data_IF_090436901208
#
_entry.id   IF_090436901208
#
_cell.length_a   1.000
_cell.length_b   1.000
_cell.length_c   1.000
_cell.angle_alpha   90.00
_cell.angle_beta   90.00
_cell.angle_gamma   90.00
#
_symmetry.space_group_name_H-M   'P 1'
#
loop_
_entity.id
_entity.type
_entity.pdbx_description
1 polymer ?
#
# COMPACT_ATOMS: atom_id res chain seq x y z
N UNK A 1 46.38 19.87 -40.53
CA UNK A 1 45.92 20.01 -41.70
C UNK A 1 44.34 19.84 -41.25
N UNK A 2 43.93 20.37 -41.27
CA UNK A 2 42.95 21.46 -42.33
C UNK A 2 41.62 20.96 -42.41
N UNK A 3 40.51 21.33 -41.81
CA UNK A 3 39.88 21.54 -42.55
C UNK A 3 38.44 21.07 -43.54
N UNK A 4 37.25 21.00 -43.08
CA UNK A 4 36.49 22.21 -43.61
C UNK A 4 34.85 21.74 -42.84
N UNK A 5 34.46 23.15 -42.89
CA UNK A 5 32.98 22.98 -42.18
C UNK A 5 32.01 23.15 -43.58
N UNK A 6 30.42 22.69 -43.62
CA UNK A 6 29.74 23.71 -44.40
C UNK A 6 28.43 23.74 -43.76
N UNK A 7 27.79 24.78 -43.74
CA UNK A 7 26.41 25.16 -43.74
C UNK A 7 25.59 24.80 -44.63
N UNK A 8 24.37 24.59 -44.73
CA UNK A 8 23.40 25.10 -45.67
C UNK A 8 22.23 25.67 -44.88
N UNK A 9 21.82 26.71 -45.51
CA UNK A 9 21.06 27.67 -44.34
C UNK A 9 19.45 27.58 -45.72
N UNK A 10 18.35 27.75 -45.02
CA UNK A 10 16.89 28.76 -45.61
C UNK A 10 16.62 29.03 -46.64
N UNK A 11 14.96 28.50 -46.75
CA UNK A 11 14.01 29.24 -47.23
C UNK A 11 12.68 28.66 -47.22
N UNK A 12 12.20 29.88 -46.78
CA UNK A 12 10.76 30.01 -46.18
C UNK A 12 10.14 30.69 -47.92
N UNK A 13 8.76 29.99 -47.91
CA UNK A 13 7.65 31.04 -49.12
C UNK A 13 6.05 30.59 -48.49
N UNK A 14 6.13 31.70 -48.39
CA UNK A 14 4.60 31.89 -48.12
C UNK A 14 3.60 32.15 -49.37
N UNK A 15 2.41 31.55 -49.68
CA UNK A 15 1.06 32.01 -50.07
C UNK A 15 0.32 31.47 -49.77
N UNK A 16 -0.88 31.98 -49.11
CA UNK A 16 -1.74 33.11 -49.58
C UNK A 16 -2.84 33.42 -50.12
N UNK A 17 -4.31 33.66 -49.73
CA UNK A 17 -5.53 33.84 -50.66
C UNK A 17 -6.83 32.04 -50.62
N UNK A 18 -7.50 32.42 -50.35
CA UNK A 18 -8.84 33.54 -49.74
C UNK A 18 -10.24 32.74 -50.22
N UNK A 19 -10.99 33.04 -49.33
CA UNK A 19 -12.33 33.20 -49.00
C UNK A 19 -13.35 32.48 -50.47
N UNK A 20 -14.32 32.25 -50.11
CA UNK A 20 -15.86 31.71 -50.26
C UNK A 20 -16.79 31.45 -49.89
N UNK A 21 -17.75 32.13 -49.47
CA UNK A 21 -18.72 31.20 -48.39
C UNK A 21 -19.83 30.46 -49.15
N UNK A 22 -20.90 30.04 -49.00
CA UNK A 22 -22.08 29.69 -48.90
C UNK A 22 -23.40 29.12 -47.98
N UNK A 23 -23.85 29.57 -47.12
CA UNK A 23 -25.44 29.39 -46.76
C UNK A 23 -25.93 27.84 -46.12
N UNK A 24 -26.26 28.17 -45.05
CA UNK A 24 -27.14 27.53 -44.91
C UNK A 24 -28.12 26.96 -45.46
N UNK A 25 -28.53 25.91 -44.46
CA UNK A 25 -30.03 24.86 -44.92
C UNK A 25 -30.19 23.98 -43.65
N UNK A 26 -30.79 24.97 -42.87
CA UNK A 26 -31.73 24.55 -41.64
C UNK A 26 -32.75 23.20 -42.22
N UNK A 27 -32.73 22.25 -41.69
CA UNK A 27 -33.81 20.58 -42.10
C UNK A 27 -34.09 20.81 -40.67
N UNK A 28 -35.14 21.37 -40.24
CA UNK A 28 -36.18 20.92 -39.41
C UNK A 28 -36.91 19.60 -39.64
N UNK A 29 -36.72 18.34 -38.66
CA UNK A 29 -37.67 17.61 -37.98
C UNK A 29 -38.31 17.59 -37.24
N UNK A 30 -39.78 18.11 -37.12
CA UNK A 30 -40.70 17.28 -35.99
C UNK A 30 -40.35 16.36 -35.86
N UNK A 31 -41.15 16.14 -34.39
CA UNK A 31 -40.97 14.99 -33.76
C UNK A 31 -42.17 14.26 -34.37
N UNK A 32 -42.49 12.80 -34.14
CA UNK A 32 -43.84 12.12 -34.28
C UNK A 32 -43.34 10.33 -33.75
N UNK A 33 -44.13 10.34 -32.72
CA UNK A 33 -44.00 8.91 -32.58
C UNK A 33 -43.24 7.50 -31.90
N UNK A 34 -42.72 7.86 -30.89
CA UNK A 34 -42.45 6.76 -29.98
C UNK A 34 -43.62 5.91 -29.17
N UNK A 35 -44.02 4.62 -29.57
CA UNK A 35 -45.48 4.71 -28.28
C UNK A 35 -44.31 4.50 -26.92
N UNK A 36 -45.20 4.65 -25.87
CA UNK A 36 -45.69 4.91 -24.84
C UNK A 36 -45.11 3.19 -24.07
N UNK A 37 -44.47 2.74 -23.36
CA UNK A 37 -44.16 2.09 -22.10
C UNK A 37 -44.84 2.18 -21.01
N UNK A 38 -45.75 0.57 -20.41
CA UNK A 38 -46.78 1.00 -19.09
C UNK A 38 -45.87 1.55 -17.88
N UNK A 39 -46.55 2.40 -17.36
CA UNK A 39 -46.19 2.95 -15.83
C UNK A 39 -46.25 1.97 -15.01
N UNK A 40 -45.52 1.25 -14.24
CA UNK A 40 -44.58 0.36 -13.33
C UNK A 40 -44.69 1.07 -12.34
N UNK A 41 -46.25 1.36 -11.41
CA UNK A 41 -46.26 2.27 -10.53
C UNK A 41 -46.60 0.42 -9.45
N UNK A 42 -45.27 0.79 -8.19
CA UNK A 42 -45.64 0.44 -6.91
C UNK A 42 -44.68 -0.74 -7.09
N UNK A 43 -43.50 -0.31 -6.08
CA UNK A 43 -42.69 -1.22 -5.23
C UNK A 43 -41.67 0.26 -4.77
N UNK A 44 -42.53 0.68 -3.39
CA UNK A 44 -41.31 1.23 -2.72
C UNK A 44 -39.93 0.83 -2.30
N UNK A 45 -39.21 0.85 -3.03
CA UNK A 45 -37.77 0.47 -2.35
C UNK A 45 -37.12 2.09 -1.90
N UNK A 46 -36.90 1.39 -0.82
CA UNK A 46 -36.24 2.12 0.52
C UNK A 46 -35.23 2.73 -0.16
N UNK A 47 -34.57 4.17 -0.53
CA UNK A 47 -33.81 4.68 -1.04
C UNK A 47 -32.39 3.84 -0.66
N UNK A 48 -31.06 3.52 -1.32
CA UNK A 48 -29.91 3.44 -0.70
C UNK A 48 -28.87 4.31 0.06
N UNK A 49 -29.75 5.56 0.31
CA UNK A 49 -28.87 6.64 0.18
C UNK A 49 -29.23 6.80 2.16
N UNK A 50 -28.94 6.45 3.13
CA UNK A 50 -28.61 6.26 4.31
C UNK A 50 -27.12 6.59 4.21
N UNK A 51 -26.25 7.81 4.95
CA UNK A 51 -25.03 7.78 4.91
C UNK A 51 -24.89 6.43 6.04
N UNK A 52 -24.26 5.77 5.96
CA UNK A 52 -23.08 4.90 6.88
C UNK A 52 -22.27 5.56 7.36
N UNK A 53 -21.75 5.04 8.32
CA UNK A 53 -20.12 5.33 8.49
C UNK A 53 -19.29 5.36 7.67
N UNK A 54 -18.25 6.79 7.46
CA UNK A 54 -17.35 6.54 6.02
C UNK A 54 -16.35 5.74 6.04
N UNK A 55 -15.92 4.92 4.95
CA UNK A 55 -15.06 4.18 5.11
C UNK A 55 -13.90 4.49 5.22
N UNK A 56 -12.83 4.21 6.27
CA UNK A 56 -11.76 4.75 6.49
C UNK A 56 -10.91 4.19 5.15
N UNK A 57 -9.93 5.06 4.63
CA UNK A 57 -8.83 4.72 3.83
C UNK A 57 -7.26 4.48 4.29
N UNK A 58 -6.50 3.69 4.06
CA UNK A 58 -5.57 3.28 4.65
C UNK A 58 -4.70 2.75 3.90
N UNK A 59 -3.00 3.26 4.47
CA UNK A 59 -2.36 3.21 3.53
C UNK A 59 -1.02 2.43 3.81
N UNK A 60 -0.58 1.48 3.61
CA UNK A 60 0.85 0.75 3.92
C UNK A 60 2.22 2.15 3.89
N UNK A 61 3.18 2.22 4.69
CA UNK A 61 3.86 3.20 4.42
C UNK A 61 5.33 2.30 4.54
N UNK A 62 6.14 1.94 4.13
CA UNK A 62 7.32 1.62 4.12
C UNK A 62 8.85 2.37 4.15
N UNK A 63 9.21 2.59 5.12
CA UNK A 63 10.09 3.95 5.87
C UNK A 63 11.55 3.25 5.15
N UNK A 64 12.09 2.99 4.35
CA UNK A 64 13.60 3.21 4.11
C UNK A 64 13.85 3.69 3.05
N UNK A 65 13.63 5.00 2.66
CA UNK A 65 13.69 5.76 1.73
C UNK A 65 14.51 7.22 2.25
N UNK A 66 15.14 7.09 3.24
CA UNK A 66 15.94 7.73 4.17
C UNK A 66 17.53 7.29 4.32
N UNK A 67 18.30 8.08 4.17
CA UNK A 67 19.99 7.91 4.44
C UNK A 67 20.24 7.92 6.26
N UNK A 68 21.04 7.82 6.15
CA UNK A 68 21.60 7.75 8.18
C UNK A 68 21.01 6.78 8.94
N UNK A 69 19.90 5.42 8.29
CA UNK A 69 20.17 4.16 8.95
C UNK A 69 21.71 3.39 9.41
N UNK A 70 22.02 3.38 10.15
CA UNK A 70 22.90 2.51 11.12
C UNK A 70 23.37 0.77 10.43
N UNK A 71 21.88 0.66 10.28
CA UNK A 71 22.47 -0.94 9.69
C UNK A 71 22.38 -0.98 8.49
N UNK A 72 21.93 -0.39 7.39
CA UNK A 72 21.82 -0.33 6.26
C UNK A 72 22.88 0.30 5.92
N UNK A 73 23.44 1.61 6.63
CA UNK A 73 24.67 1.93 6.07
C UNK A 73 26.27 1.10 6.59
N UNK A 74 25.90 0.22 7.30
CA UNK A 74 27.25 -0.45 8.02
C UNK A 74 27.08 -2.13 6.61
N UNK A 75 25.77 -1.89 5.95
CA UNK A 75 25.76 -2.91 4.94
C UNK A 75 26.22 -2.83 3.57
N UNK A 76 25.72 -1.61 3.60
CA UNK A 76 25.83 -0.95 1.91
C UNK A 76 26.14 0.09 1.56
N UNK A 77 26.66 1.05 2.67
CA UNK A 77 28.13 2.27 2.66
C UNK A 77 27.36 3.45 2.84
N UNK A 78 27.76 4.46 3.42
CA UNK A 78 27.27 5.68 3.77
C UNK A 78 26.60 6.04 2.66
N UNK A 79 25.39 6.70 3.79
CA UNK A 79 24.34 7.64 2.59
C UNK A 79 23.29 6.85 1.81
N UNK A 80 23.41 5.22 1.88
CA UNK A 80 22.07 4.10 0.95
C UNK A 80 21.09 4.76 1.70
N UNK A 81 19.81 4.52 0.29
CA UNK A 81 18.97 4.07 1.11
C UNK A 81 18.11 3.77 0.10
N UNK A 82 16.83 2.83 -0.02
CA UNK A 82 16.76 2.03 -0.86
C UNK A 82 15.94 3.34 -2.54
N UNK A 83 16.62 3.89 -2.33
CA UNK A 83 16.31 5.14 -3.44
C UNK A 83 17.53 4.55 -4.25
N UNK A 84 18.55 3.49 -3.96
CA UNK A 84 19.60 3.37 -5.36
C UNK A 84 19.24 1.96 -5.71
N UNK A 85 18.69 1.32 -5.68
CA UNK A 85 17.71 0.14 -6.47
C UNK A 85 16.65 0.65 -7.20
N UNK A 86 16.34 1.58 -6.57
CA UNK A 86 14.62 2.53 -7.81
C UNK A 86 15.81 3.25 -8.95
N UNK A 87 17.02 3.90 -8.38
CA UNK A 87 17.79 4.52 -9.56
C UNK A 87 18.27 3.73 -10.02
N UNK A 88 19.33 2.15 -9.82
CA UNK A 88 19.49 1.09 -10.61
C UNK A 88 18.59 0.48 -11.72
N UNK A 89 17.59 0.27 -11.27
CA UNK A 89 16.45 -0.46 -12.49
C UNK A 89 16.78 0.26 -13.75
N UNK A 90 16.95 -0.99 -14.35
CA UNK A 90 16.66 -0.82 -16.30
C UNK A 90 15.40 -1.76 -16.72
N UNK A 91 15.15 -1.27 -17.49
CA UNK A 91 13.95 -1.90 -18.48
C UNK A 91 14.46 -3.45 -19.39
N UNK A 92 13.65 -4.24 -19.08
CA UNK A 92 14.21 -5.64 -19.12
C UNK A 92 13.34 -6.29 -20.15
N UNK A 93 12.23 -5.66 -20.80
CA UNK A 93 11.81 -5.85 -22.23
C UNK A 93 10.98 -4.18 -22.80
N UNK A 94 10.95 -4.32 -23.65
CA UNK A 94 10.26 -3.37 -24.95
C UNK A 94 9.01 -2.54 -24.29
N UNK A 95 8.81 -1.44 -23.36
CA UNK A 95 7.58 -0.38 -22.91
C UNK A 95 8.42 -0.91 -21.04
N UNK A 96 8.75 -1.69 -20.55
CA UNK A 96 8.91 -1.71 -19.46
C UNK A 96 9.43 -0.26 -18.49
N UNK A 97 8.54 0.25 -17.84
CA UNK A 97 8.84 1.46 -17.40
C UNK A 97 9.61 1.24 -16.13
N UNK A 98 10.79 0.77 -15.93
CA UNK A 98 12.37 1.47 -15.03
C UNK A 98 12.93 2.15 -16.03
N UNK A 99 13.78 2.81 -14.66
CA UNK A 99 13.60 3.23 -13.98
C UNK A 99 12.53 4.14 -13.34
N UNK A 100 11.81 3.54 -12.23
CA UNK A 100 10.60 4.10 -11.30
C UNK A 100 11.47 6.04 -10.98
N UNK A 101 10.61 6.93 -11.69
CA UNK A 101 10.98 8.40 -11.03
C UNK A 101 9.90 8.72 -10.73
N UNK A 102 10.01 9.45 -8.97
CA UNK A 102 9.20 10.17 -8.11
C UNK A 102 9.29 11.68 -8.87
N UNK A 103 8.05 11.85 -8.97
CA UNK A 103 7.83 13.16 -9.43
C UNK A 103 8.41 14.38 -8.53
N UNK A 104 8.42 14.02 -7.16
CA UNK A 104 9.01 14.94 -6.48
C UNK A 104 10.39 14.56 -6.14
N UNK A 105 11.09 13.98 -6.74
CA UNK A 105 12.72 13.41 -6.80
C UNK A 105 12.44 11.97 -5.64
N UNK A 106 13.84 11.83 -5.85
CA UNK A 106 14.06 10.91 -4.32
C UNK A 106 14.80 11.34 -3.48
N UNK A 107 13.06 11.92 -2.32
CA UNK A 107 13.87 12.87 -1.44
C UNK A 107 13.82 12.06 -0.22
N UNK A 108 14.62 12.45 1.12
CA UNK A 108 14.72 12.02 2.62
C UNK A 108 13.36 12.03 3.11
N UNK A 109 12.86 10.79 3.48
CA UNK A 109 11.67 10.92 4.64
C UNK A 109 11.84 11.08 5.90
N UNK A 110 13.09 11.04 6.40
CA UNK A 110 13.37 11.70 7.67
C UNK A 110 13.35 12.78 7.43
N UNK A 111 13.02 13.96 6.62
CA UNK A 111 12.82 15.13 6.45
C UNK A 111 11.25 15.91 6.67
N UNK A 112 11.17 16.35 7.92
CA UNK A 112 9.51 16.67 8.63
C UNK A 112 8.84 17.37 6.95
N UNK A 113 9.79 18.27 6.33
CA UNK A 113 9.34 19.56 5.24
C UNK A 113 9.40 18.15 4.32
N UNK A 114 9.34 17.66 4.02
CA UNK A 114 9.32 16.45 2.72
C UNK A 114 7.87 15.36 3.36
N UNK A 115 7.88 14.74 4.39
CA UNK A 115 6.66 14.41 5.18
C UNK A 115 5.77 15.15 5.10
N UNK A 116 5.85 16.54 5.77
CA UNK A 116 4.50 17.62 5.37
C UNK A 116 4.31 17.62 3.93
N UNK A 117 4.55 17.45 2.59
CA UNK A 117 3.95 17.68 1.68
C UNK A 117 3.56 15.53 1.37
N UNK A 118 4.09 15.14 1.89
CA UNK A 118 3.65 13.76 1.79
C UNK A 118 2.12 13.74 2.54
N UNK A 119 1.97 14.12 3.66
CA UNK A 119 0.81 14.45 4.15
C UNK A 119 0.01 14.96 3.64
N UNK A 120 0.01 16.38 3.22
CA UNK A 120 -0.62 16.95 2.52
C UNK A 120 -1.12 16.30 1.12
N UNK A 121 -0.43 15.45 0.19
CA UNK A 121 -0.77 15.04 -0.61
C UNK A 121 -1.99 14.12 -0.48
N UNK A 122 -1.51 12.91 0.57
CA UNK A 122 -2.28 11.40 0.86
C UNK A 122 -3.95 12.45 1.88
N UNK A 123 -3.82 13.36 2.72
CA UNK A 123 -4.90 13.99 2.90
C UNK A 123 -6.06 14.68 1.87
N UNK A 124 -5.27 15.51 1.18
CA UNK A 124 -6.05 16.19 -0.20
C UNK A 124 -7.09 15.28 -0.85
N UNK A 125 -6.43 14.30 -0.93
CA UNK A 125 -6.89 12.67 -1.71
C UNK A 125 -7.56 11.72 -1.19
N UNK A 126 -8.26 12.03 0.50
CA UNK A 126 -9.12 11.35 0.96
C UNK A 126 -8.14 9.93 1.21
N UNK A 127 -7.03 9.95 1.83
CA UNK A 127 -6.23 9.00 2.60
C UNK A 127 -6.61 9.65 3.91
N UNK A 128 -6.45 8.64 4.97
CA UNK A 128 -7.12 8.94 6.09
C UNK A 128 -5.85 8.37 7.14
N UNK A 129 -5.28 7.17 7.01
CA UNK A 129 -4.29 6.81 7.58
C UNK A 129 -3.02 6.36 6.96
N UNK A 130 -1.72 6.43 7.22
CA UNK A 130 -0.44 6.02 7.18
C UNK A 130 -0.52 4.63 8.09
N UNK A 131 -0.68 3.21 7.70
CA UNK A 131 0.34 2.30 8.76
C UNK A 131 1.22 2.15 8.27
N UNK A 132 2.24 2.41 9.46
CA UNK A 132 3.76 2.44 8.93
C UNK A 132 4.52 0.99 9.06
N UNK A 133 5.25 0.25 8.48
CA UNK A 133 5.99 -0.77 8.29
C UNK A 133 7.13 -0.64 9.68
N UNK A 134 6.67 -1.09 10.63
CA UNK A 134 7.42 -0.78 11.95
C UNK A 134 8.08 -1.87 12.51
N UNK A 135 9.67 -1.80 12.25
CA UNK A 135 10.35 -2.75 12.27
C UNK A 135 11.29 -2.90 14.23
N UNK A 136 11.36 -4.17 14.62
CA UNK A 136 11.83 -4.28 16.09
C UNK A 136 12.67 -5.25 15.91
N UNK A 137 13.65 -5.84 16.32
CA UNK A 137 14.59 -7.13 16.48
C UNK A 137 14.78 -7.37 17.94
N UNK A 138 15.54 -8.36 18.28
CA UNK A 138 16.05 -8.73 19.60
C UNK A 138 17.16 -7.68 20.09
N UNK A 139 17.90 -6.90 18.51
CA UNK A 139 18.98 -5.81 19.00
C UNK A 139 18.48 -4.67 19.23
N UNK A 140 17.11 -4.12 18.81
CA UNK A 140 16.79 -2.84 18.97
C UNK A 140 15.72 -2.25 17.39
N UNK A 141 15.36 -1.32 17.48
CA UNK A 141 14.75 -0.74 16.67
C UNK A 141 15.81 -0.58 15.00
N UNK A 142 14.65 -0.69 13.77
CA UNK A 142 14.88 -0.32 12.88
C UNK A 142 14.40 0.18 11.49
N UNK A 143 14.83 1.07 10.68
CA UNK A 143 13.78 2.19 9.76
C UNK A 143 12.59 3.18 10.67
N UNK A 144 12.93 3.56 11.88
CA UNK A 144 12.17 4.26 12.15
C UNK A 144 11.73 5.55 12.50
N UNK A 145 13.28 6.26 11.26
CA UNK A 145 13.51 7.50 10.79
C UNK A 145 12.21 8.35 10.26
N UNK A 146 11.55 7.65 8.80
CA UNK A 146 10.76 8.16 8.35
C UNK A 146 9.43 8.50 9.13
N UNK A 147 9.12 7.50 10.30
CA UNK A 147 7.97 8.03 11.38
C UNK A 147 8.15 9.03 12.13
N UNK A 148 9.47 8.50 13.28
CA UNK A 148 10.02 9.65 14.00
C UNK A 148 10.33 10.66 14.12
N UNK A 149 11.15 10.65 12.77
CA UNK A 149 11.40 12.14 12.51
C UNK A 149 10.75 13.07 11.52
N UNK A 150 10.17 12.16 10.56
CA UNK A 150 9.83 12.75 9.67
C UNK A 150 8.43 12.98 9.71
N UNK A 151 7.33 11.96 10.09
CA UNK A 151 6.00 11.98 10.42
C UNK A 151 5.49 13.08 11.75
N UNK A 152 6.14 12.46 12.67
CA UNK A 152 5.87 13.14 14.48
C UNK A 152 6.42 14.04 14.47
N UNK A 153 7.30 14.61 13.33
CA UNK A 153 7.83 16.32 13.76
C UNK A 153 7.08 17.02 12.26
N UNK A 154 6.07 16.13 11.56
CA UNK A 154 5.86 16.96 10.69
C UNK A 154 4.61 18.02 10.90
N UNK A 155 5.03 19.14 10.36
CA UNK A 155 4.08 20.71 11.05
C UNK A 155 2.42 20.60 10.76
N UNK A 156 2.00 19.39 9.94
CA UNK A 156 0.83 18.87 9.27
C UNK A 156 0.85 17.70 9.93
N UNK A 157 1.54 17.11 10.83
CA UNK A 157 1.10 15.73 11.04
C UNK A 157 -0.42 14.92 11.48
N UNK A 158 -1.41 16.52 12.36
CA UNK A 158 -2.45 16.51 12.78
C UNK A 158 -3.31 16.20 11.67
N UNK A 159 -3.31 16.50 10.50
CA UNK A 159 -3.99 15.97 9.33
C UNK A 159 -4.22 14.25 8.68
N UNK A 160 -3.67 13.84 8.93
CA UNK A 160 -3.08 12.40 8.65
C UNK A 160 -3.22 11.18 10.21
N UNK A 161 -3.92 10.39 10.01
CA UNK A 161 -3.45 9.36 11.38
C UNK A 161 -2.41 8.80 10.87
N UNK A 162 -2.21 7.76 11.89
CA UNK A 162 -0.70 6.94 11.36
C UNK A 162 -1.24 5.51 12.38
N UNK A 163 -0.68 4.33 11.96
CA UNK A 163 -0.52 3.23 12.87
C UNK A 163 0.35 2.57 12.56
N UNK A 164 0.87 1.37 13.57
CA UNK A 164 2.07 0.73 13.20
C UNK A 164 1.44 -0.75 12.52
N UNK A 165 2.00 -1.24 11.86
CA UNK A 165 2.26 -2.61 11.52
C UNK A 165 3.37 -3.22 11.75
N UNK A 166 3.56 -3.62 12.99
CA UNK A 166 5.18 -4.40 13.49
C UNK A 166 5.35 -5.78 12.22
N UNK A 167 6.41 -5.40 11.33
CA UNK A 167 7.21 -5.92 10.27
C UNK A 167 8.03 -7.17 10.72
N UNK A 168 7.48 -8.23 11.51
CA UNK A 168 8.36 -9.20 12.13
C UNK A 168 9.04 -9.91 11.52
N UNK A 169 9.04 -10.22 9.80
CA UNK A 169 9.40 -10.86 9.02
C UNK A 169 11.10 -10.73 9.57
N UNK A 170 12.05 -12.07 8.97
CA UNK A 170 12.97 -11.82 8.82
C UNK A 170 13.80 -10.92 8.17
N UNK A 171 14.99 -10.13 7.95
CA UNK A 171 15.27 -9.31 7.27
C UNK A 171 16.34 -10.31 6.72
N UNK A 172 16.25 -9.91 5.29
CA UNK A 172 17.51 -10.88 4.55
C UNK A 172 18.11 -10.09 3.32
N UNK A 173 18.87 -10.55 2.88
CA UNK A 173 19.76 -10.19 2.32
C UNK A 173 19.49 -9.47 0.89
N UNK A 174 18.30 -8.70 0.14
CA UNK A 174 17.67 -8.80 -1.12
C UNK A 174 17.81 -7.71 -1.77
N UNK A 175 18.64 -6.67 -1.01
CA UNK A 175 18.77 -5.07 -1.81
C UNK A 175 20.28 -4.95 -2.15
N UNK A 176 20.25 -5.04 -3.59
CA UNK A 176 19.80 -6.25 -4.94
C UNK A 176 20.30 -7.55 -4.19
N UNK A 177 19.98 -8.62 -4.59
CA UNK A 177 19.69 -10.17 -4.60
C UNK A 177 20.08 -10.65 -6.14
N UNK A 178 20.75 -12.20 -5.84
CA UNK A 178 21.01 -13.05 -7.28
C UNK A 178 20.33 -14.41 -6.86
N UNK A 179 19.13 -14.39 -7.82
CA UNK A 179 18.43 -15.80 -7.84
C UNK A 179 19.41 -16.86 -8.31
N UNK A 180 19.69 -18.33 -8.58
CA UNK A 180 18.20 -18.49 -7.10
C UNK A 180 18.82 -18.63 -5.73
N UNK A 181 20.08 -18.20 -5.68
CA UNK A 181 20.99 -18.55 -4.23
C UNK A 181 19.83 -18.15 -3.11
N UNK A 182 19.59 -18.92 -1.89
CA UNK A 182 18.90 -17.69 -0.69
C UNK A 182 19.61 -17.05 0.07
N UNK A 183 18.87 -16.16 -0.07
CA UNK A 183 19.56 -14.68 0.68
C UNK A 183 20.01 -15.04 2.22
N UNK A 184 21.27 -14.01 2.45
CA UNK A 184 21.70 -14.08 3.92
C UNK A 184 20.44 -13.63 4.39
N UNK A 185 20.23 -14.10 5.71
CA UNK A 185 19.63 -13.76 6.84
C UNK A 185 20.59 -12.88 7.98
N UNK A 186 19.45 -11.21 7.64
CA UNK A 186 20.90 -10.83 8.47
C UNK A 186 19.93 -10.12 10.29
N UNK A 187 18.79 -9.74 9.99
CA UNK A 187 18.20 -10.25 10.88
C UNK A 187 16.91 -10.70 11.26
N UNK A 188 16.61 -11.75 12.68
CA UNK A 188 15.79 -12.69 12.59
C UNK A 188 14.41 -12.33 12.88
N UNK A 189 13.26 -12.21 12.25
CA UNK A 189 12.24 -11.50 12.65
C UNK A 189 11.73 -12.28 14.06
N UNK A 190 11.98 -13.13 14.42
CA UNK A 190 11.84 -13.74 15.90
C UNK A 190 12.30 -13.29 16.50
N UNK A 191 11.33 -12.80 18.30
CA UNK A 191 12.36 -12.03 18.96
C UNK A 191 11.90 -12.54 20.46
N UNK A 192 12.59 -12.45 21.11
CA UNK A 192 12.39 -12.93 22.97
C UNK A 192 11.56 -12.38 23.73
N UNK A 193 10.46 -13.18 24.17
CA UNK A 193 9.44 -12.51 25.20
C UNK A 193 9.72 -11.43 25.62
N UNK A 194 11.16 -10.89 26.50
CA UNK A 194 11.67 -10.09 26.70
C UNK A 194 11.60 -8.86 25.68
N UNK A 195 12.21 -9.26 24.47
CA UNK A 195 12.12 -7.75 23.92
C UNK A 195 10.80 -7.94 22.64
N UNK A 196 9.73 -8.59 23.16
CA UNK A 196 8.20 -8.29 23.28
C UNK A 196 7.11 -7.14 24.26
N UNK A 197 7.95 -8.06 25.08
CA UNK A 197 7.39 -6.54 26.80
C UNK A 197 7.88 -5.28 26.43
N UNK A 198 9.15 -5.55 25.70
CA UNK A 198 9.51 -3.80 25.37
C UNK A 198 9.21 -3.29 24.14
N UNK A 199 8.85 -3.99 23.55
CA UNK A 199 8.28 -3.65 22.25
C UNK A 199 6.48 -2.78 23.11
N UNK A 200 6.04 -3.67 23.94
CA UNK A 200 4.61 -3.43 23.96
C UNK A 200 4.34 -1.89 24.43
N UNK A 201 5.90 -2.00 25.63
CA UNK A 201 5.94 -0.54 26.45
C UNK A 201 6.38 0.58 25.45
N UNK A 202 7.60 -0.11 24.88
CA UNK A 202 8.25 1.40 23.45
C UNK A 202 6.36 1.90 23.20
N UNK A 203 5.64 0.63 22.32
CA UNK A 203 4.45 1.59 21.53
C UNK A 203 3.35 2.24 22.24
N UNK A 204 2.84 1.79 23.40
CA UNK A 204 1.79 2.28 24.41
C UNK A 204 3.05 3.87 24.45
N UNK A 205 3.94 3.80 25.06
CA UNK A 205 4.58 5.23 25.89
C UNK A 205 4.52 6.19 24.53
N UNK A 206 4.98 5.76 23.37
CA UNK A 206 5.91 6.24 22.26
C UNK A 206 4.85 7.25 20.81
N UNK A 207 3.82 6.29 20.89
CA UNK A 207 3.07 6.18 19.97
C UNK A 207 1.45 6.09 20.32
N UNK A 208 1.31 5.43 21.51
CA UNK A 208 -0.37 5.23 21.21
C UNK A 208 -1.40 6.46 21.93
N UNK A 209 -0.31 7.77 22.32
CA UNK A 209 -0.64 8.45 23.37
C UNK A 209 -0.77 9.69 22.30
N UNK A 210 0.33 9.96 20.96
CA UNK A 210 -0.41 10.82 20.15
C UNK A 210 -2.15 10.91 19.47
N UNK A 211 -1.91 12.27 19.32
CA UNK A 211 -3.21 12.71 19.30
C UNK A 211 -3.65 12.23 17.53
N UNK A 212 -2.64 11.78 16.71
CA UNK A 212 -2.76 11.04 15.36
C UNK A 212 -2.89 10.08 15.24
N UNK A 213 -2.60 9.12 16.48
CA UNK A 213 -2.98 8.06 16.20
C UNK A 213 -3.66 7.07 15.94
N UNK A 214 -4.34 6.38 15.10
CA UNK A 214 -5.31 5.78 14.32
C UNK A 214 -6.01 4.78 15.64
N UNK A 215 -7.03 5.09 15.88
CA UNK A 215 -8.07 3.91 16.38
C UNK A 215 -9.72 3.56 16.19
N UNK A 216 -9.60 2.38 16.45
CA UNK A 216 -10.63 1.45 15.67
C UNK A 216 -12.00 1.33 16.76
N UNK A 217 -13.17 1.83 16.80
CA UNK A 217 -14.11 2.48 18.34
C UNK A 217 -13.39 2.84 19.41
N UNK A 218 -12.32 3.61 18.94
CA UNK A 218 -11.64 4.54 20.07
C UNK A 218 -10.31 3.10 21.13
N UNK A 219 -9.97 2.25 20.60
CA UNK A 219 -9.13 1.29 20.74
C UNK A 219 -7.75 1.35 20.04
N UNK A 220 -6.59 1.99 20.47
CA UNK A 220 -5.25 1.85 19.57
C UNK A 220 -4.86 0.37 18.13
N UNK A 221 -4.99 1.00 17.25
CA UNK A 221 -5.03 -0.08 16.29
C UNK A 221 -3.17 -0.68 16.14
N UNK A 222 -2.68 -2.00 16.26
CA UNK A 222 -1.64 -2.26 16.23
C UNK A 222 -2.06 -3.42 15.08
N UNK A 223 -1.27 -4.15 13.92
CA UNK A 223 -0.70 -4.80 13.08
C UNK A 223 0.42 -5.60 13.47
N UNK A 224 0.13 -7.05 13.31
CA UNK A 224 1.15 -8.17 13.07
C UNK A 224 1.38 -8.44 11.68
N UNK A 225 2.25 -8.47 11.06
CA UNK A 225 2.97 -8.61 9.86
C UNK A 225 3.38 -10.83 9.64
N UNK A 226 3.94 -10.96 10.50
CA UNK A 226 4.86 -12.41 10.47
C UNK A 226 4.26 -13.02 11.91
N UNK A 227 2.87 -13.93 11.85
CA UNK A 227 2.81 -14.73 12.98
C UNK A 227 3.01 -15.94 12.71
N UNK A 228 4.04 -16.38 12.00
CA UNK A 228 4.83 -17.60 12.30
C UNK A 228 6.01 -17.29 13.03
N UNK A 229 6.55 -16.40 13.38
CA UNK A 229 7.57 -15.50 13.62
C UNK A 229 7.40 -15.22 15.22
N UNK A 230 6.21 -14.65 15.30
CA UNK A 230 5.01 -13.95 16.92
C UNK A 230 4.99 -15.75 17.57
N UNK A 231 4.78 -16.76 17.12
CA UNK A 231 4.36 -18.33 17.76
C UNK A 231 6.29 -18.55 17.81
N UNK A 232 7.05 -18.33 16.84
CA UNK A 232 8.22 -18.59 17.41
C UNK A 232 9.17 -18.43 18.55
N UNK A 233 8.82 -16.85 18.61
CA UNK A 233 9.36 -16.31 19.93
C UNK A 233 8.81 -16.93 21.22
N UNK A 234 7.06 -17.24 21.35
CA UNK A 234 6.88 -17.62 22.24
C UNK A 234 7.01 -19.59 22.63
N UNK A 235 6.82 -19.69 21.51
CA UNK A 235 6.98 -21.84 20.98
C UNK A 235 5.58 -22.42 20.80
N UNK A 236 4.29 -21.57 21.80
CA UNK A 236 3.29 -22.43 21.66
C UNK A 236 1.79 -21.07 21.29
N UNK A 237 0.92 -22.08 20.78
CA UNK A 237 -0.36 -21.13 20.98
C UNK A 237 -1.04 -20.28 21.88
N UNK A 238 -0.94 -20.88 22.93
CA UNK A 238 -1.28 -20.36 24.28
C UNK A 238 -0.54 -19.44 25.30
N UNK A 239 0.95 -20.05 25.29
CA UNK A 239 1.68 -18.48 25.59
C UNK A 239 2.38 -17.31 25.05
N UNK A 240 1.44 -17.12 23.45
CA UNK A 240 1.55 -16.64 22.87
C UNK A 240 0.38 -15.69 22.76
N UNK A 241 -0.63 -16.24 22.85
CA UNK A 241 -2.36 -15.82 23.29
C UNK A 241 -1.96 -14.80 24.53
N UNK A 242 -1.49 -15.87 25.61
CA UNK A 242 -1.54 -15.10 27.11
C UNK A 242 -0.58 -13.37 26.63
N UNK A 243 0.78 -13.75 26.22
CA UNK A 243 1.16 -12.33 25.93
C UNK A 243 1.14 -11.50 24.76
N UNK A 244 -0.05 -11.53 24.69
CA UNK A 244 -1.00 -10.49 23.40
C UNK A 244 -2.08 -9.99 24.40
N UNK A 245 -2.85 -10.89 25.40
CA UNK A 245 -3.19 -10.56 25.96
C UNK A 245 -3.00 -9.62 27.46
N UNK A 246 -1.58 -10.01 27.82
CA UNK A 246 -0.79 -9.04 28.62
C UNK A 246 -0.54 -7.88 27.98
N UNK A 247 -0.47 -7.32 26.54
CA UNK A 247 -0.31 -6.14 25.99
C UNK A 247 -1.69 -5.53 26.05
N UNK A 248 -2.66 -5.93 25.64
CA UNK A 248 -4.15 -5.85 25.69
C UNK A 248 -4.26 -4.96 27.18
N UNK A 249 -3.68 -5.69 28.46
CA UNK A 249 -3.62 -5.22 29.78
C UNK A 249 -2.93 -4.10 30.02
N UNK A 250 -1.40 -4.20 29.53
CA UNK A 250 -0.78 -2.80 29.39
C UNK A 250 -1.75 -1.73 28.82
N UNK A 251 -2.21 -1.90 27.83
CA UNK A 251 -2.81 -0.60 26.99
C UNK A 251 -3.91 -0.27 27.86
N UNK A 252 -4.73 -1.08 28.67
CA UNK A 252 -5.51 -0.20 29.49
C UNK A 252 -5.40 -0.05 30.78
N UNK A 253 -3.94 -0.53 31.17
CA UNK A 253 -3.98 0.31 32.53
C UNK A 253 -2.95 1.42 31.96
N UNK A 254 -2.88 1.87 30.61
CA UNK A 254 -2.35 3.08 30.31
C UNK A 254 -3.06 4.34 29.86
N UNK A 255 -4.74 3.71 30.32
CA UNK A 255 -6.36 4.37 30.22
C UNK A 255 -6.39 4.54 28.94
N UNK A 256 -6.11 3.55 28.02
CA UNK A 256 -6.95 2.96 26.76
C UNK A 256 -8.09 2.15 27.11
N UNK A 257 -9.16 2.27 26.00
CA UNK A 257 -10.34 1.42 26.71
C UNK A 257 -10.33 -0.01 25.82
N UNK A 258 -8.89 -0.43 25.68
CA UNK A 258 -8.49 -1.32 25.01
C UNK A 258 -7.36 -0.95 24.16
N UNK A 259 -7.26 -2.64 22.89
CA UNK A 259 -6.39 -2.65 22.17
C UNK A 259 -7.02 -3.11 21.18
N UNK A 260 -7.02 -2.92 19.92
CA UNK A 260 -7.33 -3.60 18.83
C UNK A 260 -6.38 -4.22 17.93
N UNK A 261 -6.33 -5.42 17.86
CA UNK A 261 -4.94 -6.38 17.19
C UNK A 261 -5.62 -6.77 15.90
N UNK A 262 -4.63 -6.53 14.83
CA UNK A 262 -4.99 -7.39 13.32
C UNK A 262 -4.10 -8.27 13.13
N UNK A 263 -4.14 -8.85 12.46
CA UNK A 263 -3.50 -9.98 12.02
C UNK A 263 -3.09 -9.86 10.18
N UNK A 264 -1.91 -9.79 9.92
CA UNK A 264 -2.06 -9.84 8.56
C UNK A 264 -1.75 -11.38 7.90
N UNK A 265 -2.70 -11.74 7.01
CA UNK A 265 -2.33 -13.21 6.58
C UNK A 265 -2.63 -13.24 4.96
N UNK A 266 -1.60 -14.48 4.51
CA UNK A 266 -1.60 -14.95 3.66
C UNK A 266 -1.58 -16.17 3.34
N UNK A 267 -1.60 -16.73 1.46
CA UNK A 267 -1.85 -18.39 1.43
C UNK A 267 -0.72 -18.64 0.13
N UNK A 268 0.64 -17.67 -0.12
CA UNK A 268 1.81 -17.54 -0.57
C UNK A 268 2.79 -16.97 0.42
N UNK A 269 4.03 -17.23 0.54
CA UNK A 269 5.01 -16.48 0.94
C UNK A 269 5.64 -16.03 -0.30
N UNK A 270 5.80 -14.46 -0.19
CA UNK A 270 6.59 -13.96 -1.10
C UNK A 270 8.03 -12.94 -0.64
N UNK A 271 8.14 -12.86 0.16
CA UNK A 271 10.03 -13.01 0.52
C UNK A 271 10.13 -14.34 1.34
N UNK A 272 11.52 -14.33 0.73
CA UNK A 272 12.30 -15.37 1.41
C UNK A 272 12.30 -15.86 2.85
N UNK A 273 12.33 -16.96 3.41
CA UNK A 273 12.27 -17.51 4.67
C UNK A 273 10.75 -17.25 5.02
N UNK A 274 10.06 -16.88 4.59
CA UNK A 274 8.40 -16.40 4.64
C UNK A 274 7.88 -17.94 4.63
N UNK A 275 6.97 -18.37 5.83
CA UNK A 275 5.92 -19.59 5.69
C UNK A 275 4.25 -19.59 5.93
N UNK A 276 3.88 -19.98 4.73
CA UNK A 276 2.50 -19.83 5.02
C UNK A 276 1.78 -20.79 6.01
N UNK A 277 0.94 -20.13 6.46
CA UNK A 277 -0.18 -20.77 7.73
C UNK A 277 -0.86 -22.09 7.21
N UNK A 278 -0.45 -23.23 8.28
CA UNK A 278 -1.45 -24.38 7.68
C UNK A 278 -3.25 -24.16 8.07
N UNK A 279 -3.32 -23.43 8.97
CA UNK A 279 -4.80 -23.20 9.35
C UNK A 279 -4.78 -22.07 9.76
N UNK A 280 -4.93 -20.71 9.11
CA UNK A 280 -4.99 -19.24 9.45
C UNK A 280 -6.20 -18.89 10.62
N UNK A 281 -6.99 -19.80 10.05
CA UNK A 281 -8.28 -19.19 10.56
C UNK A 281 -8.31 -19.74 12.33
N UNK A 282 -8.02 -20.90 12.31
CA UNK A 282 -7.84 -20.94 13.83
C UNK A 282 -6.63 -20.43 14.41
N UNK A 283 -5.72 -20.25 13.95
CA UNK A 283 -4.49 -19.45 14.53
C UNK A 283 -5.30 -18.22 14.92
N UNK A 284 -5.66 -17.41 14.41
CA UNK A 284 -6.09 -16.00 14.58
C UNK A 284 -7.37 -15.96 15.44
N UNK A 285 -8.22 -16.84 15.25
CA UNK A 285 -9.47 -17.21 16.48
C UNK A 285 -8.81 -17.42 17.28
N UNK A 286 -7.56 -18.17 17.84
CA UNK A 286 -7.14 -19.13 19.20
C UNK A 286 -5.91 -18.05 19.76
N UNK A 287 -5.42 -17.22 18.88
CA UNK A 287 -4.97 -16.03 19.33
C UNK A 287 -5.57 -14.91 19.69
N UNK A 288 -6.55 -14.25 19.40
CA UNK A 288 -7.30 -13.80 19.85
C UNK A 288 -7.73 -12.34 18.99
N UNK A 289 -7.09 -12.41 17.87
CA UNK A 289 -6.89 -11.22 16.76
C UNK A 289 -8.48 -10.54 16.85
N UNK A 290 -8.84 -8.74 16.93
CA UNK A 290 -9.70 -8.46 16.65
C UNK A 290 -10.30 -7.99 14.65
N UNK A 291 -9.36 -7.94 13.99
CA UNK A 291 -9.92 -8.40 12.51
C UNK A 291 -8.61 -8.74 11.77
N UNK A 292 -7.99 -9.08 10.53
CA UNK A 292 -7.46 -10.01 9.34
C UNK A 292 -7.70 -8.85 8.36
N UNK A 293 -6.41 -9.00 8.02
CA UNK A 293 -5.75 -8.28 6.38
C UNK A 293 -5.20 -8.89 5.69
N UNK A 294 -5.09 -8.42 4.22
CA UNK A 294 -3.97 -8.71 3.54
C UNK A 294 -2.86 -7.65 3.16
N UNK A 295 -1.68 -7.74 2.94
CA UNK A 295 -0.75 -6.72 2.18
C UNK A 295 -0.51 -6.39 1.45
N UNK A 296 -0.85 -7.90 0.43
CA UNK A 296 -0.58 -7.59 -1.29
C UNK A 296 -1.28 -8.59 -1.48
N UNK A 297 -1.87 -8.56 -3.11
CA UNK A 297 -3.14 -9.10 -3.50
C UNK A 297 -1.78 -10.16 -4.24
N UNK A 298 -0.30 -10.56 -4.57
CA UNK A 298 0.47 -11.29 -4.96
C UNK A 298 0.08 -12.70 -3.99
N UNK A 299 0.10 -12.27 -2.59
CA UNK A 299 0.23 -13.57 -1.83
C UNK A 299 -1.08 -14.41 -1.50
N UNK A 300 -2.35 -13.97 -2.52
CA UNK A 300 -3.15 -14.71 -2.83
C UNK A 300 -3.88 -15.16 -3.86
N UNK A 301 -3.11 -14.72 -4.89
CA UNK A 301 -3.33 -14.53 -6.39
C UNK A 301 -2.08 -15.13 -7.03
N UNK A 302 -1.85 -15.50 -8.37
CA UNK A 302 -1.00 -16.47 -9.06
C UNK A 302 -0.51 -15.04 -10.12
N UNK A 303 0.34 -15.04 -9.89
CA UNK A 303 0.96 -14.70 -11.72
C UNK A 303 1.46 -16.04 -12.66
N UNK A 304 0.72 -16.27 -13.64
CA UNK A 304 1.30 -17.61 -14.15
C UNK A 304 2.11 -17.30 -15.61
N UNK A 305 2.21 -15.92 -15.78
CA UNK A 305 3.08 -15.37 -16.61
C UNK A 305 4.17 -14.37 -16.36
N UNK A 306 4.78 -13.90 -16.59
CA UNK A 306 5.93 -12.98 -16.50
C UNK A 306 5.22 -11.53 -16.75
N UNK A 307 4.38 -11.35 -17.32
CA UNK A 307 3.17 -10.17 -17.30
C UNK A 307 1.93 -10.77 -16.92
N UNK A 308 1.59 -10.51 -15.90
CA UNK A 308 0.30 -10.95 -15.37
C UNK A 308 -0.68 -9.60 -15.64
N UNK A 309 -1.79 -9.65 -16.34
CA UNK A 309 -3.00 -8.57 -16.33
C UNK A 309 -3.61 -8.45 -14.69
N UNK A 310 -3.59 -6.92 -14.29
CA UNK A 310 -4.34 -6.73 -12.99
C UNK A 310 -5.45 -6.87 -12.75
N UNK A 311 -5.79 -6.74 -14.00
CA UNK A 311 -7.96 -7.19 -13.35
C UNK A 311 -7.87 -8.46 -13.37
N UNK A 312 -7.02 -9.51 -14.04
CA UNK A 312 -7.16 -11.04 -13.62
C UNK A 312 -6.22 -11.09 -12.62
N UNK A 313 -5.56 -10.68 -11.67
CA UNK A 313 -5.07 -10.46 -10.28
C UNK A 313 -6.11 -9.91 -9.91
N UNK A 314 -6.67 -8.54 -9.53
CA UNK A 314 -7.70 -8.36 -8.90
C UNK A 314 -8.73 -9.21 -8.83
N UNK A 315 -9.45 -9.35 -10.06
CA UNK A 315 -10.21 -10.92 -9.93
C UNK A 315 -10.24 -11.96 -8.99
N UNK A 316 -8.45 -12.61 -9.14
CA UNK A 316 -8.74 -13.40 -8.21
C UNK A 316 -8.78 -13.08 -6.87
N UNK A 317 -8.45 -12.16 -6.76
CA UNK A 317 -8.11 -11.15 -5.17
C UNK A 317 -9.48 -11.30 -4.35
N UNK A 318 -10.06 -10.59 -5.40
CA UNK A 318 -11.68 -10.78 -5.39
C UNK A 318 -12.47 -11.80 -4.41
N UNK A 319 -12.28 -13.04 -5.63
CA UNK A 319 -12.39 -13.86 -5.58
C UNK A 319 -12.06 -14.98 -3.97
N UNK A 320 -11.19 -14.51 -3.61
CA UNK A 320 -10.19 -14.55 -2.31
C UNK A 320 -10.59 -13.91 -1.43
N UNK A 321 -11.33 -12.62 -1.34
CA UNK A 321 -11.87 -11.58 -0.49
C UNK A 321 -12.94 -12.46 0.21
N UNK A 322 -13.82 -12.89 -0.66
CA UNK A 322 -15.19 -13.51 -0.21
C UNK A 322 -14.89 -14.78 0.56
N UNK A 323 -13.49 -15.95 -0.02
CA UNK A 323 -13.20 -17.05 1.12
C UNK A 323 -13.20 -16.89 2.09
N UNK A 324 -11.91 -15.44 2.44
CA UNK A 324 -11.82 -14.81 3.86
C UNK A 324 -12.69 -14.80 4.76
N UNK A 325 -13.79 -13.58 4.39
CA UNK A 325 -15.23 -13.47 5.27
C UNK A 325 -15.68 -14.74 5.56
N UNK A 326 -15.93 -15.92 4.93
CA UNK A 326 -16.48 -17.19 5.47
C UNK A 326 -15.37 -17.89 6.20
N UNK A 327 -14.23 -17.57 5.60
CA UNK A 327 -13.16 -18.48 6.64
C UNK A 327 -12.80 -18.00 7.93
N UNK A 328 -12.80 -16.80 7.98
CA UNK A 328 -12.41 -15.94 9.40
C UNK A 328 -13.61 -15.25 9.99
N UNK A 329 -13.31 -15.92 11.47
CA UNK A 329 -14.42 -15.27 12.75
C UNK A 329 -14.54 -13.62 13.00
N UNK A 330 -13.29 -13.28 12.65
CA UNK A 330 -12.80 -11.80 13.04
C UNK A 330 -13.19 -10.94 11.85
N UNK A 331 -13.75 -9.94 11.57
CA UNK A 331 -13.46 -9.12 10.22
C UNK A 331 -12.69 -9.26 9.46
N UNK A 332 -12.54 -8.85 8.36
CA UNK A 332 -11.55 -8.98 7.02
C UNK A 332 -11.65 -7.72 6.57
N UNK A 333 -10.43 -6.85 6.89
CA UNK A 333 -10.56 -5.91 6.04
C UNK A 333 -9.69 -5.73 4.67
N UNK A 334 -10.40 -5.41 3.59
CA UNK A 334 -9.71 -5.62 2.15
C UNK A 334 -8.56 -5.18 2.06
N UNK A 335 -7.92 -5.52 1.03
CA UNK A 335 -7.02 -4.86 0.26
C UNK A 335 -7.07 -3.77 -1.11
N UNK A 336 -6.37 -3.21 -1.78
CA UNK A 336 -6.51 -2.42 -3.01
C UNK A 336 -4.41 -2.65 -2.82
N UNK A 337 -4.20 -3.55 -4.00
CA UNK A 337 -2.77 -3.49 -4.52
C UNK A 337 -2.80 -2.42 -5.47
N UNK A 338 -1.71 -1.30 -5.78
CA UNK A 338 -1.56 -0.25 -6.89
C UNK A 338 -0.94 -0.97 -7.63
N UNK A 339 0.08 -2.11 -7.77
CA UNK A 339 0.89 -2.96 -8.84
C UNK A 339 2.09 -3.79 -8.19
N UNK A 340 2.82 -4.35 -8.89
CA UNK A 340 3.71 -5.59 -8.21
C UNK A 340 5.07 -5.35 -9.66
N UNK A 341 6.08 -4.78 -9.20
CA UNK A 341 7.00 -4.91 -10.00
C UNK A 341 8.26 -5.31 -8.99
N UNK A 342 8.83 -6.12 -8.96
CA UNK A 342 10.02 -6.46 -7.79
C UNK A 342 11.44 -6.73 -8.68
N UNK A 343 11.75 -5.85 -9.64
CA UNK A 343 12.56 -5.68 -10.47
C UNK A 343 13.58 -4.94 -9.77
N UNK A 344 13.73 -3.72 -9.48
CA UNK A 344 14.80 -3.36 -8.89
C UNK A 344 15.51 -3.96 -7.60
N UNK A 345 14.90 -4.81 -6.81
CA UNK A 345 15.15 -5.83 -5.72
C UNK A 345 16.34 -6.78 -6.54
N UNK A 346 16.73 -7.14 -7.80
CA UNK A 346 17.30 -7.72 -8.38
C UNK A 346 18.35 -7.30 -9.06
N UNK A 347 19.72 -7.99 -9.31
CA UNK A 347 20.74 -7.48 -10.32
C UNK A 347 20.13 -7.51 -11.39
N UNK A 348 20.54 -6.38 -12.34
CA UNK A 348 20.21 -5.93 -13.21
C UNK A 348 20.34 -7.14 -14.86
N UNK A 349 20.76 -7.78 -14.47
CA UNK A 349 21.70 -8.51 -15.72
C UNK A 349 20.76 -9.94 -15.13
N UNK A 350 20.17 -10.35 -14.15
CA UNK A 350 19.19 -11.39 -14.05
C UNK A 350 17.68 -11.27 -15.09
N UNK A 351 17.40 -10.49 -15.59
CA UNK A 351 15.79 -9.91 -15.65
C UNK A 351 15.05 -9.38 -14.79
N UNK A 352 13.64 -10.09 -15.10
CA UNK A 352 12.53 -10.00 -14.05
C UNK A 352 11.84 -10.95 -13.41
N UNK A 353 11.06 -10.92 -12.38
CA UNK A 353 10.54 -11.63 -12.00
C UNK A 353 8.83 -11.65 -12.68
N UNK A 354 8.15 -12.29 -12.38
CA UNK A 354 6.50 -11.88 -12.30
C UNK A 354 6.33 -10.71 -12.16
N UNK A 355 4.99 -10.00 -12.88
CA UNK A 355 5.15 -8.47 -12.70
C UNK A 355 3.32 -8.55 -12.52
N UNK A 356 2.76 -7.39 -12.41
CA UNK A 356 1.42 -6.80 -12.87
C UNK A 356 1.61 -5.81 -13.54
N UNK A 357 0.63 -6.21 -14.93
CA UNK A 357 1.15 -5.48 -16.03
C UNK A 357 -0.49 -4.89 -16.20
N UNK A 358 -0.30 -3.93 -16.79
CA UNK A 358 -1.82 -2.90 -16.85
C UNK A 358 -2.15 -2.17 -15.87
N UNK A 359 -1.42 -1.90 -14.81
CA UNK A 359 -1.72 -1.36 -13.27
C UNK A 359 -1.97 0.42 -14.10
N UNK A 360 -3.47 0.61 -14.36
CA UNK A 360 -3.11 2.21 -14.95
C UNK A 360 -4.22 2.89 -13.62
N UNK A 361 -4.18 4.29 -13.32
CA UNK A 361 -4.62 4.94 -12.45
C UNK A 361 -6.02 4.59 -12.63
N UNK A 362 -6.96 4.26 -14.31
CA UNK A 362 -8.31 3.78 -14.57
C UNK A 362 -8.54 2.51 -13.98
N UNK A 363 -7.69 1.33 -14.32
CA UNK A 363 -8.03 0.31 -13.61
C UNK A 363 -8.01 0.26 -12.09
N UNK A 364 -6.94 0.98 -11.00
CA UNK A 364 -7.27 1.13 -9.80
C UNK A 364 -8.34 1.79 -9.09
N UNK A 365 -8.81 2.82 -10.23
CA UNK A 365 -10.04 3.43 -9.22
C UNK A 365 -10.86 2.21 -10.05
N UNK A 366 -11.22 1.49 -10.57
CA UNK A 366 -12.45 0.45 -11.04
C UNK A 366 -12.47 -0.69 -9.88
N UNK A 367 -11.17 -0.59 -9.25
CA UNK A 367 -10.65 -1.71 -8.33
C UNK A 367 -11.49 -0.61 -7.03
N UNK A 368 -10.96 0.27 -6.50
CA UNK A 368 -11.50 1.16 -5.83
C UNK A 368 -12.91 0.92 -5.26
N UNK A 369 -13.54 1.63 -6.42
CA UNK A 369 -14.99 1.57 -7.04
C UNK A 369 -15.91 0.29 -6.32
N UNK A 370 -15.13 -0.76 -7.28
CA UNK A 370 -15.94 -2.02 -6.42
C UNK A 370 -15.57 -2.55 -5.33
N UNK A 371 -14.22 -1.91 -4.15
CA UNK A 371 -14.18 -2.01 -3.13
C UNK A 371 -15.56 -1.68 -2.50
N UNK A 372 -15.17 0.08 -2.81
CA UNK A 372 -16.50 0.91 -2.17
C UNK A 372 -17.97 0.70 -2.06
N UNK A 373 -18.24 -0.29 -2.97
CA UNK A 373 -19.37 -0.92 -3.22
C UNK A 373 -19.70 -1.84 -2.47
N UNK A 374 -19.19 -3.08 -2.31
CA UNK A 374 -19.00 -4.25 -1.29
C UNK A 374 -18.96 -3.72 0.01
N UNK A 375 -18.10 -2.92 0.88
CA UNK A 375 -17.98 -2.03 2.01
C UNK A 375 -18.85 -1.99 2.27
N UNK A 376 -19.73 -0.97 1.37
CA UNK A 376 -21.11 -0.14 2.01
C UNK A 376 -22.10 -1.26 2.14
N UNK A 377 -22.14 -2.47 1.29
CA UNK A 377 -23.37 -3.47 1.26
C UNK A 377 -22.87 -4.41 2.42
N UNK A 378 -21.51 -4.34 2.87
CA UNK A 378 -21.93 -5.08 4.42
C UNK A 378 -22.67 -4.36 5.79
N UNK A 379 -23.55 -5.08 6.37
CA UNK A 379 -23.96 -4.23 7.71
C UNK A 379 -23.18 -4.26 8.57
N UNK A 380 -22.77 -5.44 8.97
CA UNK A 380 -21.58 -5.59 10.55
C UNK A 380 -20.01 -5.70 10.13
N UNK A 381 -19.59 -5.59 9.13
CA UNK A 381 -18.28 -5.05 8.93
C UNK A 381 -17.38 -3.74 8.95
N UNK A 382 -16.45 -3.84 9.43
CA UNK A 382 -15.17 -2.87 9.44
C UNK A 382 -15.07 -2.26 8.07
N UNK A 383 -15.73 -0.82 8.19
CA UNK A 383 -15.54 -0.11 7.06
C UNK A 383 -13.93 0.28 6.68
N UNK A 384 -13.06 -0.40 6.39
CA UNK A 384 -12.37 0.02 6.67
C UNK A 384 -11.57 -0.51 4.75
N UNK A 385 -11.09 0.06 4.23
CA UNK A 385 -9.89 -0.16 3.17
C UNK A 385 -8.26 -0.09 3.32
N UNK A 386 -7.19 -0.91 3.01
CA UNK A 386 -6.07 -0.79 3.49
C UNK A 386 -5.41 -0.96 1.76
N UNK A 387 -4.60 -0.19 1.62
CA UNK A 387 -3.98 0.04 0.16
C UNK A 387 -2.55 -0.29 0.47
N UNK A 388 -2.32 -0.73 -0.71
CA UNK A 388 -0.50 -1.13 -0.93
C UNK A 388 -0.27 -0.91 -2.02
N UNK A 389 0.44 0.37 -1.72
CA UNK A 389 0.99 0.92 -0.66
C UNK A 389 1.20 2.34 -1.36
N UNK A 390 1.85 3.25 0.14
CA UNK A 390 1.96 4.56 -0.56
C UNK A 390 3.19 4.81 -1.11
N UNK A 391 4.36 4.15 -0.89
CA UNK A 391 5.97 4.57 -1.22
C UNK A 391 6.44 2.84 -1.39
N UNK A 392 5.79 1.67 -1.73
CA UNK A 392 6.72 0.33 -2.47
C UNK A 392 7.25 0.29 -3.76
N UNK A 393 8.16 1.47 -3.75
CA UNK A 393 8.69 1.80 -5.50
C UNK A 393 9.67 0.47 -5.71
N UNK A 394 10.30 0.29 -5.02
CA UNK A 394 11.05 -1.35 -5.61
C UNK A 394 10.43 -2.62 -5.85
N UNK A 395 8.81 -2.79 -5.18
CA UNK A 395 7.67 -3.37 -5.42
C UNK A 395 7.01 -3.39 -6.41
N UNK A 396 7.22 -1.65 -7.18
CA UNK A 396 6.72 -1.51 -7.94
C UNK A 396 4.69 -1.01 -7.67
N UNK A 397 4.47 -0.95 -6.52
CA UNK A 397 3.50 -0.46 -5.81
C UNK A 397 3.37 0.46 -4.69
N UNK A 398 2.86 1.79 -5.34
CA UNK A 398 3.00 3.16 -4.77
C UNK A 398 2.08 4.01 -5.54
N UNK A 399 1.58 4.99 -4.29
CA UNK A 399 1.01 5.96 -4.90
C UNK A 399 1.49 7.16 -4.81
N UNK A 400 2.73 7.26 -4.53
CA UNK A 400 3.46 8.46 -5.17
C UNK A 400 3.49 8.89 -5.93
N UNK A 401 3.35 10.28 -6.41
CA UNK A 401 3.36 10.93 -7.80
C UNK A 401 4.72 10.20 -8.20
N UNK A 402 4.50 9.67 -9.90
CA UNK A 402 5.82 9.68 -10.31
C UNK A 402 5.42 10.54 -11.68
N UNK A 403 6.73 10.75 -12.59
CA UNK A 403 6.88 11.08 -13.86
C UNK A 403 5.63 10.62 -15.18
N UNK A 404 5.23 9.51 -14.70
CA UNK A 404 4.28 9.40 -15.94
C UNK A 404 3.21 9.16 -15.61
N UNK A 405 2.52 9.22 -14.28
CA UNK A 405 1.20 9.02 -13.95
C UNK A 405 0.49 10.55 -13.37
N UNK A 406 1.73 10.86 -12.76
CA UNK A 406 1.51 12.33 -11.89
C UNK A 406 0.90 12.15 -10.65
N UNK A 407 -0.27 12.76 -10.37
CA UNK A 407 -0.94 12.61 -9.34
C UNK A 407 -2.53 11.76 -9.39
N UNK A 408 -2.48 10.92 -10.87
CA UNK A 408 -3.58 10.32 -11.07
C UNK A 408 -3.97 8.96 -10.00
N UNK A 409 -2.92 8.61 -9.41
CA UNK A 409 -3.61 7.34 -8.06
C UNK A 409 -4.02 7.76 -7.05
N UNK A 410 -3.50 9.08 -6.43
CA UNK A 410 -4.41 9.82 -5.68
C UNK A 410 -5.32 10.64 -5.84
N UNK A 411 -5.69 11.22 -7.13
CA UNK A 411 -6.66 11.74 -7.93
C UNK A 411 -8.20 10.29 -7.90
N UNK A 412 -7.66 8.90 -8.37
CA UNK A 412 -8.77 8.15 -8.07
C UNK A 412 -9.33 7.53 -7.21
N UNK A 413 -8.09 8.24 -5.66
CA UNK A 413 -8.83 7.91 -4.52
C UNK A 413 -9.55 8.85 -3.93
N UNK A 414 -9.22 10.20 -4.23
CA UNK A 414 -10.42 11.61 -4.39
C UNK A 414 -11.11 11.25 -4.79
N UNK A 415 -11.51 10.69 -6.08
CA UNK A 415 -12.72 10.70 -7.00
C UNK A 415 -14.14 9.52 -6.39
N UNK A 416 -13.25 8.72 -5.43
CA UNK A 416 -14.07 6.86 -5.58
C UNK A 416 -14.31 7.95 -3.45
N UNK A 417 -13.87 8.44 -3.04
CA UNK A 417 -14.37 8.34 -1.52
C UNK A 417 -14.22 9.65 -0.73
N UNK A 418 -13.72 10.63 -1.95
CA UNK A 418 -14.28 12.26 -1.54
C UNK A 418 -15.52 12.37 -1.82
N UNK A 419 -16.24 13.31 -1.39
CA UNK A 419 -17.22 14.38 -0.88
C UNK A 419 -18.24 14.13 -2.70
#
# INVERSE_FOLDING_TARGET
MRTTRRKFVSAASLCGLALTGRQLLSLELSPSCLPSLPEMSGLGGKSADEPGAPITVAAYYFGNFHPGDARNEKLKGKGWSEWELVKAAKPQFPGHQQPKTPLWGYVDESDPQVMARKIAAAADNHIDTFIFDWYYYDDGPFLQAALDQGFLKAPNCDRLKFALIWANHDWVDIHPYRRPAAPKLLFPGKVTPQTFDKVCDQVIENYFSHKSYWRVDGKPYFSFYELTNLLAGFGTVETTRDALEKFRTKAVSAGFPGLHLNAVVWGKPILPLEKALTDPAKLVQDLGFDSVTSYVWIHHAKLPTQQTDYNAVRDQYFAYWTKAEAMFKAPYIPNVTVGWDGTPRLYQDMGFGNIISGNTPERFREALLQTKRRLLAEKDGLRILNINAWNEWTEGSYLEPDTVHGMKYLEAIRDVFGP
#
